data_IF_103126273726
#
_entry.id   IF_103126273726
#
_cell.length_a   1.000
_cell.length_b   1.000
_cell.length_c   1.000
_cell.angle_alpha   90.00
_cell.angle_beta   90.00
_cell.angle_gamma   90.00
#
_symmetry.space_group_name_H-M   'P 1'
#
loop_
_entity.id
_entity.type
_entity.pdbx_description
1 polymer ?
#
# COMPACT_ATOMS: atom_id res chain seq x y z
N UNK A 1 -13.08 -1.19 -14.90
CA UNK A 1 -11.63 -1.97 -15.38
C UNK A 1 -10.74 -1.51 -14.28
N UNK A 2 -10.80 -2.40 -13.45
CA UNK A 2 -9.32 -2.32 -12.65
C UNK A 2 -7.97 -1.94 -13.08
N UNK A 3 -7.93 -0.86 -13.00
CA UNK A 3 -6.56 -0.78 -13.82
C UNK A 3 -5.21 -0.98 -12.81
N UNK A 4 -4.29 -2.14 -12.40
CA UNK A 4 -3.37 -2.48 -11.99
C UNK A 4 -2.36 -1.54 -12.41
N UNK A 5 -2.53 -0.73 -12.00
CA UNK A 5 -0.83 0.55 -11.92
C UNK A 5 0.13 0.26 -11.42
N UNK A 6 1.38 -0.82 -11.20
CA UNK A 6 2.56 -1.31 -10.59
C UNK A 6 3.04 -0.27 -10.74
N UNK A 7 2.99 0.81 -9.76
CA UNK A 7 3.86 2.25 -9.77
C UNK A 7 5.18 2.36 -8.33
N UNK A 8 6.27 2.58 -8.54
CA UNK A 8 6.90 3.03 -7.20
C UNK A 8 6.63 4.27 -6.33
N UNK A 9 6.26 4.10 -5.07
CA UNK A 9 5.95 4.86 -4.09
C UNK A 9 6.79 5.24 -2.85
N UNK A 10 6.70 6.27 -2.08
CA UNK A 10 7.40 6.17 -0.96
C UNK A 10 5.98 6.17 -0.12
N UNK A 11 6.30 5.27 1.14
CA UNK A 11 5.94 5.04 1.95
C UNK A 11 6.47 5.84 3.08
N UNK A 12 5.75 5.82 4.57
CA UNK A 12 6.24 6.05 5.32
C UNK A 12 5.18 5.06 6.40
N UNK A 13 5.77 4.06 7.26
CA UNK A 13 5.11 2.93 7.76
C UNK A 13 6.01 2.89 9.09
N UNK A 14 5.32 2.84 10.55
CA UNK A 14 5.75 2.62 11.50
C UNK A 14 5.53 1.02 11.75
N UNK A 15 6.77 0.47 12.25
CA UNK A 15 7.06 -1.01 12.63
C UNK A 15 7.12 -0.64 14.69
N UNK A 16 5.97 -1.41 14.66
CA UNK A 16 5.63 -2.02 16.25
C UNK A 16 5.29 -3.53 16.50
N UNK A 17 5.40 -4.17 17.62
CA UNK A 17 4.98 -4.97 17.90
C UNK A 17 4.85 -6.27 16.82
N UNK A 18 6.16 -6.35 15.92
CA UNK A 18 5.99 -7.17 14.89
C UNK A 18 4.75 -7.45 13.73
N UNK A 19 4.72 -5.82 13.85
CA UNK A 19 3.86 -5.57 12.50
C UNK A 19 4.16 -3.86 12.09
N UNK A 20 4.13 -4.48 10.92
CA UNK A 20 4.13 -2.98 9.95
C UNK A 20 2.80 -2.23 9.76
N UNK A 21 2.46 -0.65 10.21
CA UNK A 21 1.29 0.22 9.95
C UNK A 21 1.63 0.72 8.62
N UNK A 22 1.24 1.03 7.68
CA UNK A 22 1.26 2.24 7.19
C UNK A 22 0.36 3.64 7.63
N UNK A 23 1.46 4.43 7.48
CA UNK A 23 0.82 5.61 8.28
C UNK A 23 0.41 6.74 6.42
N UNK A 24 1.51 6.71 5.87
CA UNK A 24 1.24 7.65 4.76
C UNK A 24 1.94 7.59 3.40
N UNK A 25 1.59 7.37 1.87
CA UNK A 25 2.93 7.72 0.95
C UNK A 25 2.13 8.51 0.24
N UNK A 26 3.52 8.94 -1.27
CA UNK A 26 3.39 9.75 -1.72
C UNK A 26 3.26 9.35 -2.89
N UNK A 27 2.15 9.49 -4.08
CA UNK A 27 2.16 9.41 -5.63
C UNK A 27 1.89 10.38 -6.18
N UNK A 28 2.35 10.43 -7.32
CA UNK A 28 2.57 11.68 -8.45
C UNK A 28 2.46 13.03 -7.98
N UNK A 29 3.56 12.79 -6.59
CA UNK A 29 3.47 14.68 -6.10
C UNK A 29 2.03 14.60 -5.07
N UNK A 30 1.30 13.53 -5.11
CA UNK A 30 -0.06 13.83 -4.02
C UNK A 30 0.66 12.92 -2.56
N UNK A 31 0.34 13.30 -1.66
CA UNK A 31 0.26 12.60 -0.37
C UNK A 31 -0.86 12.29 0.35
N UNK A 32 -1.13 11.16 0.26
CA UNK A 32 -2.21 10.50 0.76
C UNK A 32 -1.90 9.63 2.22
N UNK A 33 -2.80 10.16 3.46
CA UNK A 33 -3.07 9.94 4.61
C UNK A 33 -3.48 8.45 4.90
N UNK A 34 -2.62 7.58 4.95
CA UNK A 34 -3.84 6.39 5.86
C UNK A 34 -4.48 6.67 7.04
N UNK A 35 -5.81 6.34 6.55
CA UNK A 35 -6.85 6.68 8.04
C UNK A 35 -6.75 4.96 8.63
N UNK A 36 -6.74 4.03 7.47
CA UNK A 36 -6.83 2.35 8.18
C UNK A 36 -6.41 1.54 7.43
N UNK A 37 -5.78 0.69 7.54
CA UNK A 37 -5.13 -0.70 6.87
C UNK A 37 -6.44 -1.83 7.05
N UNK A 38 -6.97 -1.69 6.19
CA UNK A 38 -8.18 -2.87 6.32
C UNK A 38 -7.81 -4.46 5.80
N UNK A 39 -6.60 -4.76 5.53
CA UNK A 39 -6.42 -6.10 5.53
C UNK A 39 -5.26 -6.17 4.95
N UNK A 40 -4.73 -7.34 4.94
CA UNK A 40 -2.90 -7.29 4.92
C UNK A 40 -2.71 -8.71 4.53
N UNK A 41 -2.32 -9.14 3.37
CA UNK A 41 -2.00 -10.53 3.00
C UNK A 41 -0.45 -10.81 2.47
N UNK A 42 0.13 -12.06 2.51
CA UNK A 42 1.81 -11.98 1.70
C UNK A 42 1.17 -12.83 0.75
N UNK A 43 1.97 -13.05 -0.44
CA UNK A 43 2.14 -13.44 -1.41
C UNK A 43 3.34 -13.69 -1.69
N UNK A 44 3.93 -15.34 -2.49
CA UNK A 44 5.17 -15.72 -2.98
C UNK A 44 5.30 -15.86 -4.20
N UNK A 45 5.99 -15.51 -4.63
CA UNK A 45 6.45 -14.72 -6.26
C UNK A 45 7.72 -15.63 -6.55
N UNK A 46 7.39 -16.68 -6.41
CA UNK A 46 8.89 -17.26 -6.73
C UNK A 46 9.92 -17.30 -5.62
N UNK A 47 10.65 -16.84 -5.37
CA UNK A 47 11.84 -16.28 -4.27
C UNK A 47 11.41 -14.82 -3.56
N UNK A 48 10.53 -13.97 -3.76
CA UNK A 48 10.45 -13.20 -3.76
C UNK A 48 9.05 -12.88 -3.30
N UNK A 49 9.09 -12.53 -1.73
CA UNK A 49 8.02 -12.52 -0.74
C UNK A 49 7.22 -10.90 -0.87
N UNK A 50 6.27 -10.76 -0.92
CA UNK A 50 5.39 -9.54 -0.91
C UNK A 50 4.50 -9.52 0.03
N UNK A 51 4.39 -8.36 0.58
CA UNK A 51 3.19 -8.30 1.10
C UNK A 51 1.96 -7.32 1.19
N UNK A 52 0.84 -7.25 0.53
CA UNK A 52 -0.03 -6.47 0.34
C UNK A 52 -0.76 -5.74 1.85
N UNK A 53 -1.30 -4.61 1.35
CA UNK A 53 -2.11 -3.83 2.28
C UNK A 53 -3.23 -3.50 1.56
N UNK A 54 -4.46 -3.37 2.10
CA UNK A 54 -5.64 -2.47 1.79
C UNK A 54 -5.50 -1.19 2.39
N UNK A 55 -5.56 -0.55 2.16
CA UNK A 55 -5.58 1.06 3.32
C UNK A 55 -7.04 1.76 2.22
N UNK A 56 -7.75 2.60 3.19
CA UNK A 56 -8.32 3.99 3.50
C UNK A 56 -7.42 5.03 3.27
N UNK A 57 -7.72 5.40 2.24
CA UNK A 57 -7.62 7.40 3.06
C UNK A 57 -8.71 8.11 2.84
N UNK A 58 -9.36 8.43 3.57
CA UNK A 58 -10.59 8.94 3.47
C UNK A 58 -10.29 10.57 3.19
N UNK A 59 -9.47 11.18 3.48
CA UNK A 59 -9.27 12.33 2.97
C UNK A 59 -9.06 12.58 1.42
N UNK A 60 -9.19 11.89 0.74
CA UNK A 60 -8.97 11.86 -0.59
C UNK A 60 -10.07 10.87 -1.23
N UNK A 61 -11.05 10.66 -0.46
CA UNK A 61 -12.23 9.42 -0.48
C UNK A 61 -11.88 8.54 -1.59
N UNK A 62 -10.93 7.64 -0.91
CA UNK A 62 -9.91 6.46 -1.61
C UNK A 62 -10.03 5.16 -1.09
N UNK A 63 -9.96 4.08 -1.62
CA UNK A 63 -9.37 2.54 -1.39
C UNK A 63 -8.64 1.87 -2.19
N UNK A 64 -7.45 1.62 -1.86
CA UNK A 64 -5.84 1.58 -2.76
C UNK A 64 -5.11 0.64 -2.05
N UNK A 65 -4.66 -0.50 -2.32
CA UNK A 65 -3.90 -1.58 -2.73
C UNK A 65 -2.20 -0.97 -2.31
N UNK A 66 -1.02 -1.13 -1.58
CA UNK A 66 -0.22 -1.11 -1.55
C UNK A 66 0.52 -2.44 -1.68
N UNK A 67 1.65 -2.51 -2.41
CA UNK A 67 3.04 -3.61 -1.90
C UNK A 67 3.78 -3.98 -1.78
N UNK A 68 4.45 -4.32 -0.95
CA UNK A 68 5.77 -4.06 -0.12
C UNK A 68 6.87 -5.53 -0.31
N UNK A 69 7.86 -5.63 -1.48
CA UNK A 69 8.75 -6.23 -1.74
C UNK A 69 10.00 -6.44 -0.46
N UNK A 70 9.90 -7.72 0.56
CA UNK A 70 10.31 -7.79 1.46
C UNK A 70 11.97 -8.38 0.66
N UNK A 71 12.25 -8.32 -0.56
CA UNK A 71 13.85 -8.82 -0.96
C UNK A 71 14.14 -7.63 -1.40
N UNK A 72 13.93 -6.48 -1.81
CA UNK A 72 14.89 -5.14 -2.10
C UNK A 72 14.13 -4.31 -1.56
N UNK A 73 12.78 -4.02 -0.34
CA UNK A 73 11.88 -3.04 0.50
C UNK A 73 11.33 -2.44 -0.16
N UNK A 74 10.80 -2.75 -1.86
CA UNK A 74 10.29 -1.71 -2.22
C UNK A 74 8.60 -1.62 -2.06
N UNK A 75 8.29 -0.53 -2.59
CA UNK A 75 6.67 -0.18 -2.13
C UNK A 75 6.03 -0.09 -3.86
N UNK A 76 5.10 -0.62 -4.40
CA UNK A 76 4.25 -0.28 -5.29
C UNK A 76 2.86 0.17 -4.63
N UNK A 77 2.67 1.19 -5.53
CA UNK A 77 0.97 1.31 -5.58
C UNK A 77 -0.09 0.27 -6.61
N UNK A 78 -1.04 -0.28 -6.30
CA UNK A 78 -1.05 -1.74 -7.34
C UNK A 78 -2.07 -0.91 -7.78
N UNK A 79 -3.31 -0.46 -6.93
CA UNK A 79 -4.56 -0.11 -7.62
C UNK A 79 -5.61 0.65 -6.91
N UNK A 80 -6.61 1.26 -6.97
CA UNK A 80 -7.29 1.86 -6.20
C UNK A 80 -8.92 2.12 -6.91
N UNK A 81 -9.96 2.53 -6.03
CA UNK A 81 -11.28 2.97 -6.40
C UNK A 81 -11.70 3.69 -5.33
N UNK A 82 -12.77 4.34 -6.00
CA UNK A 82 -12.93 6.07 -4.95
C UNK A 82 -14.24 4.83 -3.58
N UNK A 83 -14.69 5.33 -2.86
CA UNK A 83 -15.33 5.08 -1.53
C UNK A 83 -16.32 6.00 -1.84
N UNK A 84 -17.59 4.80 -1.84
CA UNK A 84 -19.19 4.99 -2.73
C UNK A 84 -19.73 6.10 -1.62
#
# INVERSE_FOLDING_TARGET
MKNTIFKPVEVISYFCNLEMKVLRFRKDNTVYKVSEVVSKWKVHEGERIITHFTVICREQNIVCELAFCHNDFKWEFIQYENLD
#
